data_IF_039937556391
#
_entry.id   IF_039937556391
#
_cell.length_a   1.000
_cell.length_b   1.000
_cell.length_c   1.000
_cell.angle_alpha   90.00
_cell.angle_beta   90.00
_cell.angle_gamma   90.00
#
_symmetry.space_group_name_H-M   'P 1'
#
loop_
_entity.id
_entity.type
_entity.pdbx_description
1 polymer ?
#
# COMPACT_ATOMS: atom_id res chain seq x y z
N UNK A 1 11.60 -27.34 13.67
CA UNK A 1 10.67 -26.40 13.88
C UNK A 1 11.15 -25.09 14.15
N UNK A 2 11.23 -24.34 13.33
CA UNK A 2 11.81 -23.19 13.58
C UNK A 2 11.08 -22.21 14.06
N UNK A 3 11.48 -21.23 14.61
CA UNK A 3 10.54 -20.29 15.96
C UNK A 3 10.94 -19.16 15.65
N UNK A 4 10.50 -18.66 14.76
CA UNK A 4 10.73 -17.11 14.13
C UNK A 4 9.74 -16.61 12.76
N UNK A 5 8.23 -16.70 13.03
CA UNK A 5 6.99 -16.53 11.85
C UNK A 5 7.20 -14.72 12.06
N UNK A 6 8.11 -14.23 11.84
CA UNK A 6 7.93 -12.63 12.07
C UNK A 6 7.96 -12.02 10.26
N UNK A 7 6.75 -12.19 10.30
CA UNK A 7 6.09 -11.37 9.03
C UNK A 7 6.48 -10.21 9.26
N UNK A 8 7.04 -9.39 8.74
CA UNK A 8 7.56 -8.01 8.82
C UNK A 8 6.63 -7.07 7.50
N UNK A 9 5.16 -7.40 7.49
CA UNK A 9 4.83 -7.20 6.27
C UNK A 9 4.99 -5.25 5.92
N UNK A 10 5.70 -4.60 4.75
CA UNK A 10 5.49 -3.45 4.22
C UNK A 10 4.39 -3.12 3.09
N UNK A 11 4.12 -1.75 3.10
CA UNK A 11 3.66 -1.36 1.70
C UNK A 11 4.19 -0.81 1.32
N UNK A 12 4.46 -0.58 -0.25
CA UNK A 12 4.57 0.45 -0.94
C UNK A 12 3.84 0.78 -2.25
N UNK A 13 4.06 2.18 -1.61
CA UNK A 13 2.86 2.87 -2.32
C UNK A 13 3.43 3.68 -4.11
N UNK A 14 2.79 3.56 -4.86
CA UNK A 14 3.93 4.23 -6.29
C UNK A 14 2.74 5.09 -6.98
N UNK A 15 2.92 6.02 -7.35
CA UNK A 15 2.21 6.83 -8.51
C UNK A 15 3.19 7.28 -9.65
N UNK A 16 2.68 6.70 -10.21
CA UNK A 16 4.02 7.33 -11.82
C UNK A 16 5.43 7.14 -11.79
N UNK A 17 6.55 8.19 -11.84
CA UNK A 17 7.64 8.27 -10.93
C UNK A 17 7.98 8.34 -9.85
N UNK A 18 6.80 8.37 -8.84
CA UNK A 18 7.15 8.55 -7.33
C UNK A 18 6.83 7.44 -6.81
N UNK A 19 7.72 6.95 -6.13
CA UNK A 19 7.30 5.64 -4.99
C UNK A 19 7.50 6.11 -3.51
N UNK A 20 6.82 5.99 -2.54
CA UNK A 20 6.52 5.95 -1.24
C UNK A 20 6.26 4.44 -0.29
N UNK A 21 7.88 4.45 0.57
CA UNK A 21 7.29 2.95 1.35
C UNK A 21 6.75 3.63 2.80
N UNK A 22 5.82 2.59 3.22
CA UNK A 22 5.45 2.65 4.55
C UNK A 22 6.38 2.36 5.63
N UNK A 23 6.53 2.64 6.86
CA UNK A 23 7.44 2.47 7.33
C UNK A 23 7.07 1.05 7.80
N UNK A 24 8.35 0.46 7.80
CA UNK A 24 8.28 -1.36 8.15
C UNK A 24 7.66 -1.44 9.92
N UNK A 25 7.01 -1.96 10.25
CA UNK A 25 6.87 -2.42 11.73
C UNK A 25 7.17 -3.44 11.84
N UNK A 26 8.06 -3.56 11.89
CA UNK A 26 9.49 -4.67 12.46
C UNK A 26 8.62 -5.33 14.13
N UNK A 27 8.17 -6.46 13.87
CA UNK A 27 7.66 -7.25 15.86
C UNK A 27 6.19 -6.73 15.61
N UNK A 28 5.00 -6.62 15.05
CA UNK A 28 3.77 -6.85 14.74
C UNK A 28 2.74 -7.38 14.08
N UNK A 29 2.22 -8.15 14.92
CA UNK A 29 1.03 -9.36 13.67
C UNK A 29 -0.13 -8.67 13.38
N UNK A 30 0.13 -7.42 13.75
CA UNK A 30 -1.30 -6.57 14.24
C UNK A 30 -1.33 -5.24 13.81
N UNK A 31 -0.82 -4.39 12.88
CA UNK A 31 -0.92 -3.13 13.14
C UNK A 31 -2.02 -2.32 13.05
N UNK A 32 -2.57 -2.41 14.28
CA UNK A 32 -3.94 -1.40 14.47
C UNK A 32 -2.62 0.04 14.84
N UNK A 33 -2.58 0.42 14.14
CA UNK A 33 -2.56 2.84 14.23
C UNK A 33 -1.34 2.69 14.94
N UNK A 34 -0.56 4.54 14.61
CA UNK A 34 -1.55 5.10 14.10
C UNK A 34 -2.08 5.04 12.38
N UNK A 35 -2.52 5.52 11.88
CA UNK A 35 -2.60 5.22 10.42
C UNK A 35 -1.30 6.32 9.81
N UNK A 36 -0.61 5.89 9.40
CA UNK A 36 0.23 6.71 8.10
C UNK A 36 -0.37 7.08 6.86
N UNK A 37 -0.26 8.27 6.89
CA UNK A 37 -0.88 9.34 6.15
C UNK A 37 0.48 10.04 4.94
N UNK A 38 0.36 8.98 3.77
CA UNK A 38 1.12 9.75 2.73
C UNK A 38 0.87 10.35 1.90
N UNK A 39 1.58 11.20 1.53
CA UNK A 39 1.52 12.48 0.70
C UNK A 39 2.24 11.95 -0.41
N UNK A 40 1.23 11.94 -1.98
CA UNK A 40 2.08 11.64 -3.19
C UNK A 40 1.29 12.62 -4.35
N UNK A 41 2.44 12.93 -5.01
CA UNK A 41 2.21 14.08 -5.97
C UNK A 41 2.04 13.26 -7.18
N UNK A 42 0.38 13.31 -7.60
CA UNK A 42 0.31 12.80 -9.14
C UNK A 42 1.13 13.91 -10.21
N UNK A 43 1.17 13.17 -11.30
CA UNK A 43 1.42 14.40 -12.36
C UNK A 43 0.26 14.58 -13.45
N UNK A 44 -0.02 13.14 -13.73
CA UNK A 44 -1.07 12.99 -14.79
C UNK A 44 -2.24 12.26 -14.25
N UNK A 45 -2.97 12.36 -13.21
CA UNK A 45 -3.94 11.51 -12.52
C UNK A 45 -5.05 11.26 -13.22
N UNK A 46 -5.55 11.31 -14.57
CA UNK A 46 -5.93 10.66 -15.75
C UNK A 46 -5.24 9.18 -16.20
N UNK A 47 -4.00 9.46 -16.39
CA UNK A 47 -3.07 8.58 -17.22
C UNK A 47 -2.49 7.27 -15.71
N UNK A 48 -1.80 8.08 -15.04
CA UNK A 48 -1.66 7.87 -13.28
C UNK A 48 -2.43 7.15 -12.59
N UNK A 49 -1.61 5.90 -11.94
CA UNK A 49 -2.37 5.27 -10.94
C UNK A 49 -1.82 4.78 -9.91
N UNK A 50 -2.93 4.96 -8.45
CA UNK A 50 -1.38 4.24 -7.26
C UNK A 50 -1.61 2.89 -7.54
N UNK A 51 -0.60 2.46 -7.88
CA UNK A 51 0.61 1.01 -7.38
C UNK A 51 0.31 0.66 -6.21
N UNK A 52 -0.39 -0.31 -5.29
CA UNK A 52 -0.01 -0.78 -3.56
C UNK A 52 0.51 -2.09 -3.49
N UNK A 53 1.44 -2.31 -3.05
CA UNK A 53 2.13 -3.41 -3.50
C UNK A 53 2.41 -3.87 -1.68
N UNK A 54 1.74 -5.08 -1.30
CA UNK A 54 2.33 -5.51 0.05
C UNK A 54 3.57 -6.58 0.36
N UNK A 55 4.67 -6.66 0.82
CA UNK A 55 5.54 -7.05 0.40
C UNK A 55 6.36 -7.73 1.88
N UNK A 56 6.51 -9.08 2.43
CA UNK A 56 7.50 -9.50 3.61
C UNK A 56 8.60 -8.87 3.54
N UNK A 57 9.06 -8.40 4.28
CA UNK A 57 10.65 -8.06 4.76
C UNK A 57 10.87 -10.03 5.56
N UNK A 58 11.21 -10.78 4.83
CA UNK A 58 12.38 -11.45 5.66
C UNK A 58 13.76 -11.18 5.78
N UNK A 59 14.19 -11.53 6.64
CA UNK A 59 15.38 -10.83 7.15
C UNK A 59 16.71 -11.78 6.51
N UNK A 60 15.94 -13.21 6.37
CA UNK A 60 16.71 -14.07 5.57
C UNK A 60 16.54 -14.71 3.87
N UNK A 61 15.03 -14.46 3.35
CA UNK A 61 14.85 -14.98 1.94
C UNK A 61 14.88 -13.71 1.57
N UNK A 62 14.87 -14.06 0.02
CA UNK A 62 14.14 -12.87 -1.30
C UNK A 62 12.62 -12.32 -0.68
N UNK A 63 13.01 -11.33 -0.19
CA UNK A 63 11.89 -10.33 -0.15
C UNK A 63 10.49 -10.74 -0.84
N UNK A 64 9.26 -11.65 -0.31
CA UNK A 64 8.30 -12.15 -1.12
C UNK A 64 7.05 -10.98 -1.22
N UNK A 65 6.36 -10.88 -2.46
CA UNK A 65 5.50 -10.41 -2.69
C UNK A 65 4.09 -10.89 -2.29
N UNK A 66 3.88 -10.50 -0.97
CA UNK A 66 2.10 -11.07 -0.45
C UNK A 66 0.79 -10.68 -1.76
N UNK A 67 0.98 -10.01 -2.06
CA UNK A 67 -0.19 -8.87 -3.20
C UNK A 67 0.06 -7.81 -3.69
N UNK A 68 -0.19 -7.24 -4.57
CA UNK A 68 -0.40 -5.95 -4.94
C UNK A 68 -2.25 -5.46 -5.73
N UNK A 69 -2.64 -4.39 -5.53
CA UNK A 69 -3.32 -3.06 -6.13
C UNK A 69 -2.91 -2.56 -6.62
N UNK A 70 -3.75 -1.94 -8.30
CA UNK A 70 -3.81 -0.67 -8.85
C UNK A 70 -5.23 -0.24 -9.08
N UNK A 71 -5.03 1.38 -8.22
CA UNK A 71 -6.08 2.23 -8.30
C UNK A 71 -5.79 3.56 -9.17
N UNK A 72 -6.70 3.49 -9.79
CA UNK A 72 -7.01 4.78 -10.68
C UNK A 72 -7.16 5.85 -9.55
N UNK A 73 -6.16 7.04 -10.09
CA UNK A 73 -6.56 8.10 -9.14
C UNK A 73 -7.75 9.37 -9.90
N UNK A 74 -8.02 8.95 -10.97
CA UNK A 74 -9.50 9.60 -11.46
C UNK A 74 -10.55 9.44 -11.20
N UNK A 75 -11.26 8.58 -10.20
CA UNK A 75 -12.05 8.71 -9.45
C UNK A 75 -11.63 8.94 -8.27
N UNK A 76 -10.85 8.92 -7.62
CA UNK A 76 -10.45 9.23 -6.16
C UNK A 76 -10.77 11.19 -6.53
N UNK A 77 -9.73 11.67 -6.87
CA UNK A 77 -10.05 13.02 -7.67
C UNK A 77 -11.50 13.70 -7.92
N UNK A 78 -12.59 12.79 -9.23
CA UNK A 78 -13.75 13.10 -9.07
C UNK A 78 -14.45 13.05 -7.30
N UNK A 79 -14.11 11.60 -6.41
CA UNK A 79 -14.63 11.88 -5.43
C UNK A 79 -14.13 12.70 -4.12
N UNK A 80 -13.03 13.70 -4.24
CA UNK A 80 -12.32 13.83 -3.86
C UNK A 80 -11.75 13.28 -2.32
N UNK A 81 -12.69 12.53 -1.88
CA UNK A 81 -12.23 11.26 -0.56
C UNK A 81 -12.85 10.17 -0.79
N UNK A 82 -11.56 9.30 -0.76
CA UNK A 82 -12.50 7.64 -1.36
C UNK A 82 -12.08 7.24 -0.14
N UNK A 83 -12.66 6.16 0.85
CA UNK A 83 -11.99 4.60 1.75
C UNK A 83 -12.95 3.68 0.95
N UNK A 84 -11.60 2.81 0.23
CA UNK A 84 -12.49 1.67 -0.12
C UNK A 84 -11.30 0.36 -0.13
N UNK A 85 -11.83 -1.15 0.08
CA UNK A 85 -10.97 -1.98 -0.11
C UNK A 85 -11.03 -2.73 -1.03
N UNK A 86 -9.76 -3.01 -1.39
CA UNK A 86 -9.18 -3.97 -2.80
C UNK A 86 -8.41 -5.00 -2.04
N UNK A 87 -8.90 -6.37 -3.02
CA UNK A 87 -8.35 -7.57 -3.03
C UNK A 87 -7.02 -7.37 -3.62
N UNK A 88 -6.20 -8.07 -2.57
CA UNK A 88 -5.06 -8.36 -3.27
C UNK A 88 -4.42 -9.17 -4.69
N UNK A 89 -4.36 -8.85 -5.34
CA UNK A 89 -3.49 -10.02 -6.71
C UNK A 89 -2.80 -11.44 -6.22
N UNK A 90 -3.58 -12.27 -6.06
CA UNK A 90 -3.05 -13.72 -5.54
C UNK A 90 -4.06 -14.67 -4.14
N UNK A 91 -5.10 -13.99 -3.93
CA UNK A 91 -6.11 -13.68 -3.20
C UNK A 91 -5.88 -14.16 -1.85
N UNK A 92 -4.40 -13.89 -1.28
CA UNK A 92 -4.27 -13.58 -0.23
C UNK A 92 -3.92 -12.84 1.02
N UNK A 93 -5.35 -12.00 0.70
CA UNK A 93 -5.80 -10.22 1.40
C UNK A 93 -6.39 -9.22 0.87
N UNK A 94 -6.60 -8.52 1.65
CA UNK A 94 -7.37 -7.29 1.23
C UNK A 94 -6.38 -5.73 1.77
N UNK A 95 -6.53 -4.68 1.59
CA UNK A 95 -6.27 -3.65 1.84
C UNK A 95 -6.55 -2.82 1.98
N UNK A 96 -7.21 -2.13 2.93
CA UNK A 96 -8.36 -0.97 3.37
C UNK A 96 -7.45 0.15 2.84
N UNK A 97 -7.36 1.53 2.10
CA UNK A 97 -6.93 2.59 2.14
C UNK A 97 -8.20 3.88 2.02
N UNK A 98 -7.69 4.96 2.99
CA UNK A 98 -8.34 5.80 2.68
C UNK A 98 -7.98 6.78 1.71
N UNK A 99 -8.14 7.53 0.71
CA UNK A 99 -7.51 8.21 -0.46
C UNK A 99 -8.33 9.65 -0.22
N UNK A 100 -7.15 10.87 -0.07
CA UNK A 100 -7.94 12.17 -0.38
C UNK A 100 -7.36 13.12 -1.28
N UNK A 101 -7.73 13.44 -1.78
CA UNK A 101 -7.44 14.29 -2.91
C UNK A 101 -7.12 15.69 -2.73
N UNK A 102 -5.81 16.17 -2.42
CA UNK A 102 -5.60 17.74 -2.30
C UNK A 102 -4.84 18.37 -3.41
N UNK A 103 -5.66 18.53 -4.26
CA UNK A 103 -5.47 19.91 -5.21
C UNK A 103 -6.27 20.41 -5.80
N UNK A 104 -6.38 21.46 -6.10
CA UNK A 104 -7.34 22.10 -7.14
C UNK A 104 -7.37 22.20 -8.82
#
# INVERSE_FOLDING_TARGET
MDMSCTSDPYVVFSVGCRSKQSSVKRHSLNPVHPPESFELLAGDYELDELSVVVMDSDLLEADDTIGRVQIALAPVRRALQSADSWLLEGNCGSVTLELEWHGL
#
